data_IF_339423805722
#
_entry.id   IF_339423805722
#
_cell.length_a   1.000
_cell.length_b   1.000
_cell.length_c   1.000
_cell.angle_alpha   90.00
_cell.angle_beta   90.00
_cell.angle_gamma   90.00
#
_symmetry.space_group_name_H-M   'P 1'
#
loop_
_entity.id
_entity.type
_entity.pdbx_description
1 polymer ?
#
# COMPACT_ATOMS: atom_id res chain seq x y z
N UNK A 1 -10.55 -2.73 -1.66
CA UNK A 1 -9.09 -2.58 -2.44
C UNK A 1 -8.66 -4.02 -2.69
N UNK A 2 -7.82 -4.17 -4.16
CA UNK A 2 -7.47 -4.84 -4.67
C UNK A 2 -6.30 -5.26 -3.80
N UNK A 3 -6.31 -6.97 -3.43
CA UNK A 3 -4.96 -7.40 -2.35
C UNK A 3 -3.93 -7.94 -3.36
N UNK A 4 -2.78 -7.31 -3.01
CA UNK A 4 -1.63 -7.42 -3.96
C UNK A 4 -0.71 -8.65 -2.81
N UNK A 5 -0.20 -9.81 -3.07
CA UNK A 5 0.43 -10.73 -2.31
C UNK A 5 1.84 -10.69 -3.49
N UNK A 6 3.08 -11.40 -2.97
CA UNK A 6 4.01 -11.35 -2.87
C UNK A 6 4.14 -11.69 -4.36
N UNK A 7 3.68 -12.61 -5.10
CA UNK A 7 3.98 -13.01 -6.29
C UNK A 7 3.81 -12.06 -7.32
N UNK A 8 2.77 -11.16 -7.14
CA UNK A 8 2.45 -9.63 -7.61
C UNK A 8 3.64 -8.50 -7.71
N UNK A 9 3.22 -8.61 -6.49
CA UNK A 9 4.60 -7.54 -6.31
C UNK A 9 6.04 -7.70 -6.74
N UNK A 10 6.69 -8.80 -6.86
CA UNK A 10 7.86 -8.96 -7.02
C UNK A 10 7.95 -9.16 -8.70
N UNK A 11 7.22 -9.12 -8.97
CA UNK A 11 7.23 -9.09 -10.91
C UNK A 11 7.76 -7.29 -11.30
N UNK A 12 7.38 -6.45 -10.30
CA UNK A 12 7.08 -5.12 -10.51
C UNK A 12 7.23 -4.08 -9.35
N UNK A 13 8.33 -4.50 -8.21
CA UNK A 13 8.02 -3.76 -6.79
C UNK A 13 8.12 -2.15 -6.89
N UNK A 14 8.59 -1.55 -8.03
CA UNK A 14 8.68 -0.11 -8.27
C UNK A 14 7.61 0.47 -8.56
N UNK A 15 6.37 -0.26 -9.12
CA UNK A 15 5.06 0.27 -9.42
C UNK A 15 4.55 0.12 -8.03
N UNK A 16 4.59 -0.05 -6.58
CA UNK A 16 4.12 -0.18 -5.51
C UNK A 16 4.70 0.71 -4.58
N UNK A 17 4.47 1.55 -3.79
CA UNK A 17 4.59 2.56 -3.16
C UNK A 17 3.31 2.23 -1.97
N UNK A 18 4.21 2.35 -0.57
CA UNK A 18 3.57 2.88 0.56
C UNK A 18 2.97 4.39 1.16
N UNK A 19 2.14 4.69 1.32
CA UNK A 19 1.51 6.29 1.37
C UNK A 19 0.70 6.44 2.96
N UNK A 20 1.15 7.48 3.26
CA UNK A 20 0.58 7.81 4.80
C UNK A 20 -1.07 7.57 4.51
N UNK A 21 -1.66 7.27 5.22
CA UNK A 21 -2.69 7.68 5.17
C UNK A 21 -3.90 9.03 5.52
N UNK A 22 -2.78 9.09 6.17
CA UNK A 22 -3.20 10.64 6.80
C UNK A 22 -3.05 11.66 6.30
N UNK A 23 -1.77 11.65 5.32
CA UNK A 23 -1.72 12.96 4.64
C UNK A 23 -2.24 12.77 2.80
N UNK A 24 -2.59 11.72 2.85
CA UNK A 24 -3.91 12.03 1.34
C UNK A 24 -5.11 11.78 2.07
N UNK A 25 -5.43 12.59 1.17
CA UNK A 25 -6.90 12.86 1.42
C UNK A 25 -8.22 12.12 1.16
N UNK A 26 -8.09 11.38 -0.73
CA UNK A 26 -8.23 10.08 -1.04
C UNK A 26 -7.95 9.17 -0.21
N UNK A 27 -7.02 9.05 0.59
CA UNK A 27 -7.14 7.69 1.22
C UNK A 27 -8.10 7.35 2.18
N UNK A 28 -8.45 5.73 2.04
CA UNK A 28 -9.41 5.48 2.09
C UNK A 28 -9.59 5.24 4.03
N UNK A 29 -10.71 5.30 4.46
CA UNK A 29 -11.15 4.90 5.68
C UNK A 29 -10.93 4.03 6.70
N UNK A 30 -10.53 3.92 7.34
CA UNK A 30 -9.87 2.04 8.30
C UNK A 30 -11.29 2.00 8.43
N UNK A 31 -12.19 0.93 8.57
CA UNK A 31 -13.45 0.32 8.95
C UNK A 31 -13.74 0.40 10.37
N UNK A 32 -12.61 0.61 11.04
CA UNK A 32 -13.08 0.65 12.54
C UNK A 32 -12.53 2.29 13.39
N UNK A 33 -12.83 3.24 12.26
CA UNK A 33 -12.87 4.89 12.53
C UNK A 33 -11.89 5.78 12.08
N UNK A 34 -10.60 5.02 12.71
CA UNK A 34 -8.82 5.29 12.60
C UNK A 34 -8.64 5.85 11.06
N UNK A 35 -7.96 6.28 10.48
CA UNK A 35 -7.49 6.80 9.63
C UNK A 35 -5.92 5.79 9.25
N UNK A 36 -5.55 4.90 8.30
CA UNK A 36 -4.68 3.80 8.04
C UNK A 36 -3.01 4.86 8.29
N UNK A 37 -2.78 4.65 9.45
CA UNK A 37 -1.08 4.81 9.14
C UNK A 37 -0.46 5.14 7.63
N UNK A 38 -0.92 3.75 7.31
CA UNK A 38 0.39 3.12 5.80
C UNK A 38 -0.93 2.60 5.17
N UNK A 39 -0.67 3.14 3.81
CA UNK A 39 -1.44 2.14 2.71
C UNK A 39 -1.01 1.81 1.73
N UNK A 40 -1.41 1.27 1.05
CA UNK A 40 -0.42 0.49 -0.43
C UNK A 40 -1.44 1.12 -2.03
N UNK A 41 -0.64 1.61 -2.35
CA UNK A 41 -0.83 2.11 -3.69
C UNK A 41 -0.07 1.70 -5.00
N UNK A 42 -0.75 1.95 -5.69
CA UNK A 42 -0.66 1.01 -7.23
C UNK A 42 -0.23 2.54 -8.24
N UNK A 43 0.52 2.78 -8.38
CA UNK A 43 1.23 3.94 -9.25
C UNK A 43 0.80 3.92 -11.12
N UNK A 44 0.85 2.87 -11.20
CA UNK A 44 -0.09 2.37 -12.63
C UNK A 44 -1.41 2.31 -12.92
N UNK A 45 -2.31 2.06 -11.93
CA UNK A 45 -3.83 2.17 -11.99
C UNK A 45 -4.42 3.24 -11.72
N UNK A 46 -3.25 4.14 -10.64
CA UNK A 46 -3.42 4.89 -9.46
C UNK A 46 -4.73 4.67 -8.57
N UNK A 47 -4.46 3.82 -8.01
CA UNK A 47 -5.69 3.20 -6.86
C UNK A 47 -5.01 2.84 -5.78
N UNK A 48 -5.59 2.53 -4.67
CA UNK A 48 -5.51 2.05 -3.19
C UNK A 48 -5.30 0.56 -3.76
N UNK A 49 -4.82 -0.38 -2.70
CA UNK A 49 -4.27 -1.72 -2.82
C UNK A 49 -4.11 -2.11 -1.34
N UNK A 50 -4.26 -3.17 -0.94
CA UNK A 50 -4.38 -3.91 0.69
C UNK A 50 -2.92 -4.48 0.00
N UNK A 51 -1.52 -4.37 0.78
CA UNK A 51 -0.67 -5.03 0.64
C UNK A 51 -0.69 -6.57 1.81
N UNK A 52 -0.26 -7.24 1.37
CA UNK A 52 -0.13 -8.66 2.27
C UNK A 52 1.33 -8.28 3.18
N UNK A 53 1.58 -8.70 4.47
CA UNK A 53 2.30 -8.89 5.40
C UNK A 53 3.60 -8.94 4.95
N UNK A 54 3.98 -9.58 4.23
CA UNK A 54 5.42 -9.93 3.38
C UNK A 54 5.58 -9.04 2.52
N UNK A 55 4.67 -8.41 1.44
CA UNK A 55 4.82 -6.90 0.60
C UNK A 55 5.32 -5.88 1.70
N UNK A 56 4.51 -6.15 2.77
CA UNK A 56 4.43 -4.58 3.60
C UNK A 56 5.88 -4.42 4.25
N UNK A 57 6.16 -5.70 5.02
CA UNK A 57 7.68 -6.02 5.81
C UNK A 57 8.68 -4.93 4.02
N UNK A 58 8.76 -5.49 3.33
CA UNK A 58 9.44 -5.49 1.78
C UNK A 58 9.64 -3.80 1.95
N UNK A 59 8.75 -3.01 1.58
CA UNK A 59 8.29 -1.51 1.18
C UNK A 59 8.82 -0.80 2.37
N UNK A 60 8.74 -1.22 3.80
CA UNK A 60 9.23 -0.65 4.71
C UNK A 60 10.66 -0.82 4.89
N UNK A 61 11.16 -1.90 4.47
CA UNK A 61 12.50 -2.19 4.54
C UNK A 61 13.28 -1.12 3.20
N UNK A 62 12.52 -1.21 2.26
CA UNK A 62 12.85 -0.07 1.05
C UNK A 62 13.22 1.30 1.41
N UNK A 63 12.05 1.62 2.22
CA UNK A 63 12.24 3.13 2.63
C UNK A 63 13.26 3.57 3.79
N UNK A 64 13.71 3.07 4.53
CA UNK A 64 14.81 3.27 5.52
C UNK A 64 16.13 2.90 4.84
#
# INVERSE_FOLDING_TARGET
MKRIDMQVFSKDPKRYELRSGKEYEDAPSCPFGNTYQWVGYDLENKKYVRYTKGVFKKLINLNN
#
